data_IF_233993654492
#
_entry.id   IF_233993654492
#
_cell.length_a   1.000
_cell.length_b   1.000
_cell.length_c   1.000
_cell.angle_alpha   90.00
_cell.angle_beta   90.00
_cell.angle_gamma   90.00
#
_symmetry.space_group_name_H-M   'P 1'
#
loop_
_entity.id
_entity.type
_entity.pdbx_description
1 polymer ?
#
# COMPACT_ATOMS: atom_id res chain seq x y z
N UNK A 1 20.26 -0.38 -19.56
CA UNK A 1 20.90 0.10 -18.37
C UNK A 1 19.79 -0.47 -17.48
N UNK A 2 20.11 -1.58 -16.27
CA UNK A 2 19.28 -2.74 -15.39
C UNK A 2 18.66 -1.47 -14.76
N UNK A 3 17.59 -1.74 -13.73
CA UNK A 3 17.33 -3.56 -12.92
C UNK A 3 16.00 -4.37 -13.36
N UNK A 4 16.23 -5.19 -13.84
CA UNK A 4 14.85 -6.15 -13.68
C UNK A 4 15.21 -6.32 -12.19
N UNK A 5 14.26 -6.01 -11.57
CA UNK A 5 14.02 -6.56 -9.98
C UNK A 5 12.91 -7.95 -10.11
N UNK A 6 13.50 -8.91 -10.74
CA UNK A 6 12.76 -10.34 -10.79
C UNK A 6 12.29 -10.35 -9.08
N UNK A 7 11.23 -10.29 -8.92
CA UNK A 7 10.91 -10.72 -7.66
C UNK A 7 9.35 -11.96 -8.26
N UNK A 8 10.02 -12.92 -8.29
CA UNK A 8 8.99 -14.25 -8.52
C UNK A 8 8.62 -14.91 -7.76
N UNK A 9 7.60 -14.50 -6.45
CA UNK A 9 7.14 -15.17 -5.58
C UNK A 9 5.69 -15.58 -6.39
N UNK A 10 5.95 -16.46 -6.94
CA UNK A 10 4.63 -17.39 -7.49
C UNK A 10 4.14 -18.17 -6.33
N UNK A 11 3.32 -18.04 -5.44
CA UNK A 11 2.59 -18.60 -4.03
C UNK A 11 1.15 -18.34 -5.27
N UNK A 12 1.05 -19.71 -5.04
CA UNK A 12 -0.50 -19.91 -6.46
C UNK A 12 -1.22 -19.71 -5.40
N UNK A 13 -2.13 -18.53 -6.20
CA UNK A 13 -3.46 -18.04 -5.25
C UNK A 13 -3.02 -16.61 -4.77
N UNK A 14 -1.79 -16.24 -4.94
CA UNK A 14 -1.88 -14.36 -4.64
C UNK A 14 -2.15 -13.67 -6.35
N UNK A 15 -2.71 -12.58 -5.56
CA UNK A 15 -3.24 -11.84 -7.03
C UNK A 15 -2.00 -10.85 -7.24
N UNK A 16 -1.76 -10.29 -8.29
CA UNK A 16 -0.33 -9.28 -8.44
C UNK A 16 -0.76 -8.18 -8.03
N UNK A 17 0.33 -7.30 -6.95
CA UNK A 17 -0.09 -6.34 -6.48
C UNK A 17 -0.60 -4.76 -7.26
N UNK A 18 -0.38 -5.13 -8.40
CA UNK A 18 -1.25 -4.14 -9.45
C UNK A 18 -2.87 -4.88 -9.62
N UNK A 19 -3.21 -5.52 -9.12
CA UNK A 19 -4.50 -6.29 -9.57
C UNK A 19 -5.05 -6.56 -7.91
N UNK A 20 -4.87 -5.86 -7.09
CA UNK A 20 -5.49 -6.32 -5.22
C UNK A 20 -5.78 -4.39 -5.57
N UNK A 21 -6.76 -4.39 -4.57
CA UNK A 21 -7.92 -3.33 -4.77
C UNK A 21 -7.66 -2.93 -3.25
N UNK A 22 -6.97 -3.83 -2.06
CA UNK A 22 -6.44 -3.23 -0.89
C UNK A 22 -5.47 -4.43 -0.50
N UNK A 23 -4.46 -3.14 -0.50
CA UNK A 23 -3.16 -3.58 -0.11
C UNK A 23 -2.89 -3.49 1.34
N UNK A 24 -1.65 -4.35 1.83
CA UNK A 24 -1.07 -4.76 2.92
C UNK A 24 -0.07 -3.80 3.20
N UNK A 25 0.36 -2.92 4.98
CA UNK A 25 1.09 -2.14 4.78
C UNK A 25 2.28 -2.05 4.51
N UNK A 26 2.74 -3.72 4.17
CA UNK A 26 3.98 -3.89 3.35
C UNK A 26 4.13 -3.71 1.99
N UNK A 27 2.75 -4.17 1.18
CA UNK A 27 2.70 -3.93 -0.23
C UNK A 27 2.89 -2.69 -0.32
N UNK A 28 1.95 -2.12 0.77
CA UNK A 28 1.62 -0.48 0.31
C UNK A 28 3.09 0.22 0.32
N UNK A 29 3.84 0.30 0.88
CA UNK A 29 5.47 0.58 1.00
C UNK A 29 6.15 -0.11 0.08
N UNK A 30 6.03 -1.27 -0.41
CA UNK A 30 6.95 -2.02 -1.57
C UNK A 30 5.85 -1.15 -3.09
N UNK A 31 4.71 -0.88 -3.03
CA UNK A 31 3.79 -0.06 -3.88
C UNK A 31 4.40 1.67 -4.16
N UNK A 32 4.75 1.99 -3.37
CA UNK A 32 4.83 3.44 -3.13
C UNK A 32 6.43 4.18 -3.00
N UNK A 33 7.42 3.10 -2.44
CA UNK A 33 8.23 3.35 -2.17
C UNK A 33 8.22 4.18 -0.98
N UNK A 34 7.06 3.99 0.20
CA UNK A 34 7.02 4.77 1.26
C UNK A 34 7.36 3.85 2.73
N UNK A 35 8.47 4.44 3.99
CA UNK A 35 9.03 3.99 4.51
C UNK A 35 7.44 2.92 5.27
N UNK A 36 7.48 2.12 5.68
CA UNK A 36 6.47 1.06 6.45
C UNK A 36 5.70 2.11 8.27
N UNK A 37 6.92 2.33 8.30
CA UNK A 37 6.38 3.15 9.59
C UNK A 37 5.96 4.85 9.02
N UNK A 38 6.34 4.90 8.31
CA UNK A 38 5.38 6.15 7.92
C UNK A 38 3.39 6.12 7.02
N UNK A 39 3.72 4.72 6.90
CA UNK A 39 2.18 4.51 6.27
C UNK A 39 1.89 4.58 7.54
N UNK A 40 2.62 3.52 8.48
CA UNK A 40 1.50 3.00 9.76
C UNK A 40 1.26 4.42 10.37
N UNK A 41 2.32 5.23 10.47
CA UNK A 41 1.62 6.80 10.74
C UNK A 41 0.33 7.31 10.37
N UNK A 42 0.39 7.45 8.95
CA UNK A 42 -0.81 7.78 8.17
C UNK A 42 -1.64 6.85 8.80
N UNK A 43 -1.96 5.55 8.66
CA UNK A 43 -3.18 4.75 9.06
C UNK A 43 -3.35 5.01 10.50
N UNK A 44 -2.77 5.63 11.34
CA UNK A 44 -3.37 6.32 12.77
C UNK A 44 -3.86 7.33 12.81
N UNK A 45 -4.42 8.47 11.81
CA UNK A 45 -5.01 9.62 11.83
C UNK A 45 -6.51 9.22 11.63
N UNK A 46 -6.87 10.37 13.22
CA UNK A 46 -8.74 9.58 13.12
C UNK A 46 -9.40 9.62 12.24
N UNK A 47 -8.95 10.06 10.49
CA UNK A 47 -10.12 10.59 9.58
C UNK A 47 -9.05 10.28 7.96
N UNK A 48 -8.34 9.07 7.94
CA UNK A 48 -7.67 8.49 7.08
C UNK A 48 -9.34 8.40 5.92
N UNK A 49 -8.86 8.26 4.63
CA UNK A 49 -9.81 8.13 3.58
C UNK A 49 -9.55 6.95 3.31
N UNK A 50 -7.96 6.44 3.06
CA UNK A 50 -7.48 5.62 2.18
C UNK A 50 -7.25 4.05 3.38
N UNK A 51 -7.79 4.54 5.00
CA UNK A 51 -7.53 3.12 5.36
C UNK A 51 -8.81 2.62 5.57
N UNK A 52 -8.56 0.71 5.96
CA UNK A 52 -10.11 0.19 5.84
C UNK A 52 -9.47 -1.33 6.98
N UNK A 53 -10.08 -0.90 8.26
CA UNK A 53 -10.21 -1.89 9.32
C UNK A 53 -11.13 -3.23 8.95
N UNK A 54 -10.25 -4.22 8.74
CA UNK A 54 -10.82 -5.86 8.90
C UNK A 54 -10.53 -6.45 9.97
N UNK A 55 -11.63 -6.40 11.20
CA UNK A 55 -11.24 -6.00 13.08
C UNK A 55 -10.46 -5.89 13.09
N UNK A 56 -8.88 -6.61 13.97
CA UNK A 56 -7.35 -5.91 14.08
C UNK A 56 -6.55 -5.91 13.17
N UNK A 57 -6.74 -5.71 11.72
CA UNK A 57 -5.82 -5.76 10.77
C UNK A 57 -6.10 -4.17 9.80
N UNK A 58 -5.17 -3.80 9.77
CA UNK A 58 -5.41 -2.60 9.05
C UNK A 58 -4.83 -2.71 7.38
N UNK A 59 -5.79 -2.16 6.44
CA UNK A 59 -5.63 -2.44 4.94
C UNK A 59 -5.66 -1.23 4.51
N UNK A 60 -5.07 -1.03 3.37
CA UNK A 60 -4.66 0.16 2.73
C UNK A 60 -5.54 0.22 1.13
N UNK A 61 -6.62 1.12 1.15
CA UNK A 61 -7.67 0.89 0.15
C UNK A 61 -6.43 1.47 -1.41
N UNK A 62 -6.50 0.66 -2.08
CA UNK A 62 -5.20 0.84 -3.36
C UNK A 62 -5.72 2.51 -4.26
N UNK A 63 -6.95 2.50 -4.79
CA UNK A 63 -7.44 3.93 -5.48
C UNK A 63 -7.49 4.79 -4.64
N UNK A 64 -8.02 5.02 -3.48
CA UNK A 64 -7.51 6.04 -2.58
C UNK A 64 -6.45 6.46 -1.75
N UNK A 65 -5.70 5.92 -1.56
CA UNK A 65 -3.93 5.79 -1.49
C UNK A 65 -3.35 6.13 -2.83
N UNK A 66 -3.27 6.12 -4.28
CA UNK A 66 -3.12 6.67 -5.14
C UNK A 66 -3.73 7.93 -5.52
N UNK A 67 -4.73 8.26 -5.13
CA UNK A 67 -5.22 9.60 -4.98
C UNK A 67 -4.35 10.55 -3.87
N UNK A 68 -4.60 10.00 -2.73
CA UNK A 68 -3.63 10.68 -1.82
C UNK A 68 -2.22 11.02 -2.03
N UNK A 69 -1.20 10.19 -2.75
CA UNK A 69 -0.59 10.49 -3.25
C UNK A 69 -0.30 11.36 -4.30
N UNK A 70 -1.16 11.31 -4.97
CA UNK A 70 -1.67 12.53 -6.51
C UNK A 70 -1.88 13.90 -5.85
N UNK A 71 -2.61 13.89 -5.15
CA UNK A 71 -3.05 15.13 -4.34
C UNK A 71 -1.88 16.10 -3.75
N UNK A 72 -1.44 15.23 -2.76
CA UNK A 72 -0.50 15.04 -1.87
C UNK A 72 0.66 15.50 -1.99
N UNK A 73 1.52 16.96 -2.02
CA UNK A 73 2.70 17.10 -2.23
C UNK A 73 3.95 16.92 -1.42
N UNK A 74 3.73 16.61 0.10
CA UNK A 74 4.09 16.02 1.20
C UNK A 74 3.91 15.31 2.18
N UNK A 75 4.04 14.21 2.89
CA UNK A 75 3.52 13.02 3.44
C UNK A 75 4.04 12.78 4.83
#
# INVERSE_FOLDING_TARGET
>A
MCLITDNSKEVQGQVPIYQKVTLTIKEAAEYSNIGINRIESLLRAPRCPFVLYVGKKKLVKRKEFEKFISENIEI
#
